data_IF_202858250012
#
_entry.id   IF_202858250012
#
_cell.length_a   1.000
_cell.length_b   1.000
_cell.length_c   1.000
_cell.angle_alpha   90.00
_cell.angle_beta   90.00
_cell.angle_gamma   90.00
#
_symmetry.space_group_name_H-M   'P 1'
#
loop_
_entity.id
_entity.type
_entity.pdbx_description
1 polymer ?
#
# COMPACT_ATOMS: atom_id res chain seq x y z
N UNK A 1 -4.31 5.98 14.26
CA UNK A 1 -4.93 6.37 13.01
C UNK A 1 -4.23 5.23 12.05
N UNK A 2 -3.05 5.21 12.23
CA UNK A 2 -2.33 3.74 11.14
C UNK A 2 -3.26 2.33 11.43
N UNK A 3 -4.02 2.37 12.53
CA UNK A 3 -4.63 1.48 12.48
C UNK A 3 -5.94 1.65 11.77
N UNK A 4 -6.46 2.51 11.57
CA UNK A 4 -7.96 2.78 10.59
C UNK A 4 -7.58 2.77 9.38
N UNK A 5 -6.20 2.90 8.74
CA UNK A 5 -5.59 3.08 7.87
C UNK A 5 -5.29 1.60 7.22
N UNK A 6 -4.56 0.92 8.22
CA UNK A 6 -3.96 -0.20 8.07
C UNK A 6 -4.95 -1.38 8.50
N UNK A 7 -5.79 -1.27 8.99
CA UNK A 7 -6.92 -2.20 8.71
C UNK A 7 -7.86 -1.80 7.78
N UNK A 8 -8.08 -1.08 7.35
CA UNK A 8 -8.01 -0.41 5.74
C UNK A 8 -7.45 -1.05 4.62
N UNK A 9 -6.47 -0.81 4.84
CA UNK A 9 -5.32 -1.98 3.98
C UNK A 9 -5.48 -3.29 4.45
N UNK A 10 -5.35 -4.05 5.57
CA UNK A 10 -5.37 -5.65 5.42
C UNK A 10 -6.65 -6.20 5.07
N UNK A 11 -8.01 -5.18 4.86
CA UNK A 11 -9.13 -5.54 4.70
C UNK A 11 -8.86 -5.76 3.28
N UNK A 12 -8.92 -4.83 2.60
CA UNK A 12 -8.31 -4.49 0.95
C UNK A 12 -7.26 -5.66 0.45
N UNK A 13 -6.57 -5.67 1.08
CA UNK A 13 -5.46 -6.87 0.68
C UNK A 13 -5.80 -8.61 1.00
N UNK A 14 -7.02 -8.33 2.26
CA UNK A 14 -7.01 -9.68 2.62
C UNK A 14 -8.34 -10.36 1.38
N UNK A 15 -8.40 -9.54 1.03
CA UNK A 15 -9.85 -9.76 0.13
C UNK A 15 -9.35 -11.07 -1.20
N UNK A 16 -7.91 -11.48 -0.79
CA UNK A 16 -7.30 -12.07 -2.61
C UNK A 16 -7.12 -13.35 -2.30
N UNK A 17 -7.74 -14.28 -0.97
CA UNK A 17 -7.12 -15.90 -0.93
C UNK A 17 -9.03 -16.58 -0.64
N UNK A 18 -9.56 -16.38 -1.69
CA UNK A 18 -10.10 -18.11 -1.84
C UNK A 18 -9.46 -18.64 -3.03
N UNK A 19 -8.68 -19.59 -2.57
CA UNK A 19 -8.02 -20.57 -3.36
C UNK A 19 -9.27 -21.54 -3.92
N UNK A 20 -9.52 -21.02 -5.17
CA UNK A 20 -10.48 -22.32 -6.32
C UNK A 20 -9.95 -23.48 -5.86
N UNK A 21 -9.81 -24.76 -4.89
CA UNK A 21 -9.23 -26.02 -5.05
C UNK A 21 -10.12 -26.73 -6.00
N UNK A 22 -9.59 -26.84 -7.18
CA UNK A 22 -10.42 -27.80 -8.39
C UNK A 22 -9.93 -29.27 -8.06
N UNK A 23 -10.78 -30.01 -6.81
CA UNK A 23 -10.59 -31.39 -6.99
C UNK A 23 -10.81 -31.67 -8.36
N UNK A 24 -9.59 -32.32 -8.95
CA UNK A 24 -9.44 -33.37 -9.98
C UNK A 24 -9.44 -34.69 -9.84
N UNK A 25 -10.30 -35.44 -9.89
CA UNK A 25 -10.10 -37.46 -9.30
C UNK A 25 -9.42 -37.76 -10.64
N UNK A 26 -7.99 -38.27 -10.42
CA UNK A 26 -7.45 -39.53 -10.67
C UNK A 26 -7.45 -39.90 -12.29
N UNK A 27 -6.55 -39.73 -12.58
CA UNK A 27 -6.15 -40.83 -13.82
C UNK A 27 -4.42 -41.51 -13.24
N UNK A 28 -4.35 -42.88 -12.46
CA UNK A 28 -3.27 -43.48 -12.33
C UNK A 28 -2.42 -43.06 -13.73
N UNK A 29 -1.32 -42.33 -13.72
CA UNK A 29 -0.24 -42.67 -15.02
C UNK A 29 1.20 -42.39 -14.08
N UNK A 30 2.09 -43.82 -14.13
CA UNK A 30 3.37 -43.53 -13.18
C UNK A 30 3.70 -42.10 -12.34
N UNK A 31 3.97 -42.25 -11.54
CA UNK A 31 4.56 -41.68 -10.86
C UNK A 31 6.27 -41.28 -10.90
N UNK A 32 6.94 -40.38 -11.96
CA UNK A 32 8.18 -40.21 -12.16
C UNK A 32 8.98 -39.67 -10.54
N UNK A 33 9.83 -39.74 -9.96
CA UNK A 33 10.10 -39.10 -9.20
C UNK A 33 11.04 -38.38 -9.58
N UNK A 34 11.46 -37.75 -10.82
CA UNK A 34 12.57 -37.43 -11.27
C UNK A 34 12.06 -35.72 -11.61
N UNK A 35 12.63 -35.05 -10.38
CA UNK A 35 12.00 -33.51 -10.23
C UNK A 35 12.00 -32.12 -11.85
N UNK A 36 12.74 -33.02 -12.93
CA UNK A 36 13.05 -32.28 -13.73
C UNK A 36 11.48 -32.44 -14.73
N UNK A 37 10.90 -34.42 -14.85
CA UNK A 37 9.82 -34.31 -15.12
C UNK A 37 8.51 -34.28 -14.78
N UNK A 38 8.80 -33.72 -12.92
CA UNK A 38 7.80 -33.11 -12.21
C UNK A 38 7.48 -31.74 -12.89
N UNK A 39 8.52 -31.15 -12.61
CA UNK A 39 8.37 -29.60 -13.32
C UNK A 39 7.60 -29.41 -14.42
N UNK A 40 8.24 -30.27 -15.50
CA UNK A 40 7.98 -30.42 -16.84
C UNK A 40 6.23 -30.57 -16.86
N UNK A 41 5.66 -31.75 -16.13
CA UNK A 41 4.80 -31.85 -15.83
C UNK A 41 3.63 -30.65 -15.61
N UNK A 42 4.28 -30.30 -14.80
CA UNK A 42 3.28 -29.34 -13.77
C UNK A 42 3.07 -27.57 -14.25
N UNK A 43 4.43 -27.27 -15.02
CA UNK A 43 4.59 -26.27 -16.24
C UNK A 43 3.87 -26.62 -17.49
N UNK A 44 3.70 -27.83 -17.52
CA UNK A 44 3.14 -28.85 -19.03
C UNK A 44 1.38 -27.88 -18.68
N UNK A 45 1.24 -28.25 -17.62
CA UNK A 45 -0.54 -27.70 -17.33
C UNK A 45 -0.28 -26.35 -17.35
N UNK A 46 -0.01 -25.47 -16.87
CA UNK A 46 -0.34 -24.27 -17.12
C UNK A 46 -0.80 -23.64 -18.97
N UNK A 47 -1.94 -23.32 -18.73
CA UNK A 47 -2.32 -23.07 -20.20
C UNK A 47 -1.52 -21.69 -20.48
N UNK A 48 -1.08 -21.39 -21.60
CA UNK A 48 -0.27 -20.56 -22.29
C UNK A 48 -1.10 -18.92 -22.11
N UNK A 49 -1.11 -18.17 -22.24
CA UNK A 49 -1.51 -16.52 -22.64
C UNK A 49 -1.93 -16.30 -23.56
N UNK A 50 -3.15 -16.07 -23.67
CA UNK A 50 -4.03 -15.39 -24.85
C UNK A 50 -4.13 -14.21 -24.68
N UNK A 51 -3.75 -12.77 -25.72
CA UNK A 51 -3.59 -11.76 -25.95
C UNK A 51 -4.63 -10.92 -24.76
N UNK A 52 -6.13 -11.48 -24.72
CA UNK A 52 -6.77 -10.81 -23.74
C UNK A 52 -6.49 -11.42 -22.35
N UNK A 53 -5.74 -13.11 -22.62
CA UNK A 53 -5.43 -12.97 -20.56
C UNK A 53 -4.06 -12.28 -20.63
N UNK A 54 -3.09 -11.83 -21.07
CA UNK A 54 -2.45 -10.86 -20.98
C UNK A 54 -2.85 -9.73 -20.74
N UNK A 55 -3.44 -9.03 -21.28
CA UNK A 55 -4.29 -7.94 -20.85
C UNK A 55 -5.15 -7.79 -19.70
N UNK A 56 -5.80 -9.01 -19.43
CA UNK A 56 -6.85 -8.83 -18.16
C UNK A 56 -5.64 -9.18 -16.73
N UNK A 57 -4.14 -9.37 -16.92
CA UNK A 57 -3.69 -9.43 -15.95
C UNK A 57 -2.83 -8.54 -15.81
N UNK A 58 -2.18 -7.28 -16.54
CA UNK A 58 -2.31 -6.44 -16.73
C UNK A 58 -2.90 -5.43 -15.97
N UNK A 59 -4.36 -5.22 -16.25
CA UNK A 59 -5.21 -4.17 -15.65
C UNK A 59 -5.72 -5.15 -13.90
N UNK A 60 -4.78 -6.36 -14.08
CA UNK A 60 -5.42 -6.43 -12.54
C UNK A 60 -4.09 -6.13 -11.76
N UNK A 61 -2.65 -6.18 -12.23
CA UNK A 61 -1.47 -5.52 -11.84
C UNK A 61 -2.07 -3.76 -11.37
N UNK A 62 -2.08 -3.80 -12.34
CA UNK A 62 -2.69 -1.74 -12.55
C UNK A 62 -3.71 -1.80 -10.75
N UNK A 63 -4.92 -2.17 -11.41
CA UNK A 63 -5.76 -2.25 -10.26
C UNK A 63 -5.12 -2.67 -8.52
N UNK A 64 -4.49 -3.47 -8.63
CA UNK A 64 -4.01 -3.56 -7.75
C UNK A 64 -2.95 -3.09 -6.51
N UNK A 65 -1.75 -2.41 -7.63
CA UNK A 65 -0.82 -1.08 -7.45
C UNK A 65 -2.08 0.32 -7.18
N UNK A 66 -3.34 0.45 -8.02
CA UNK A 66 -3.74 1.37 -7.16
C UNK A 66 -4.43 1.68 -6.03
N UNK A 67 -4.79 0.27 -5.44
CA UNK A 67 -5.51 -0.33 -4.27
C UNK A 67 -4.26 0.26 -3.18
N UNK A 68 -2.99 -0.19 -3.57
CA UNK A 68 -1.70 -0.20 -2.45
C UNK A 68 -1.74 1.30 -2.96
N UNK A 69 -1.57 2.04 -3.49
CA UNK A 69 -1.63 3.92 -3.77
C UNK A 69 -2.11 4.54 -2.75
N UNK A 70 -3.28 4.12 -2.95
CA UNK A 70 -4.56 4.89 -2.27
C UNK A 70 -4.39 4.46 -0.32
N UNK A 71 -4.12 3.47 -0.18
CA UNK A 71 -3.17 3.30 1.32
C UNK A 71 -2.67 3.68 1.93
N UNK A 72 -1.40 3.72 1.07
CA UNK A 72 -0.02 4.70 1.22
C UNK A 72 -0.26 6.11 1.75
N UNK A 73 -0.99 6.29 0.58
CA UNK A 73 -1.49 7.89 0.29
C UNK A 73 -2.17 8.34 1.85
N UNK A 74 -2.63 7.97 2.27
CA UNK A 74 -3.33 7.87 3.49
C UNK A 74 -2.42 7.77 4.73
N UNK A 75 -1.11 7.16 4.84
CA UNK A 75 -0.67 6.90 6.01
C UNK A 75 0.42 7.68 6.77
N UNK A 76 0.05 7.74 8.18
CA UNK A 76 1.20 8.69 8.62
C UNK A 76 2.52 8.16 8.51
N UNK A 77 2.33 6.68 8.49
CA UNK A 77 4.34 6.28 7.63
C UNK A 77 4.91 6.77 6.90
N UNK A 78 3.57 6.74 5.82
CA UNK A 78 4.03 6.82 4.42
C UNK A 78 4.80 8.81 4.42
N UNK A 79 3.98 9.27 5.45
CA UNK A 79 4.33 10.92 5.42
C UNK A 79 5.56 11.34 5.54
N UNK A 80 6.02 10.40 6.83
CA UNK A 80 7.32 10.74 7.74
C UNK A 80 8.37 10.30 7.05
N UNK A 81 7.79 9.09 5.81
CA UNK A 81 8.90 9.18 4.75
C UNK A 81 9.33 10.09 3.58
N UNK A 82 8.75 10.42 3.64
CA UNK A 82 7.95 11.92 2.35
C UNK A 82 9.55 12.93 3.17
N UNK A 83 8.85 13.47 4.57
CA UNK A 83 9.45 14.29 5.35
C UNK A 83 11.07 14.35 5.17
N UNK A 84 11.45 12.75 5.71
CA UNK A 84 12.59 12.48 5.58
C UNK A 84 13.48 12.56 4.62
N UNK A 85 13.19 11.86 3.62
CA UNK A 85 13.27 12.44 1.75
C UNK A 85 13.35 13.58 1.63
N UNK A 86 12.50 14.72 1.91
CA UNK A 86 12.69 16.27 1.65
C UNK A 86 14.24 16.61 2.10
N UNK A 87 13.70 16.52 3.54
CA UNK A 87 14.99 16.46 4.13
C UNK A 87 16.50 16.14 3.57
N UNK A 88 16.68 14.64 3.27
CA UNK A 88 17.94 14.37 2.27
C UNK A 88 18.18 15.13 1.25
N UNK A 89 16.92 14.83 0.35
CA UNK A 89 16.75 15.47 -1.03
C UNK A 89 17.81 16.55 -0.83
N UNK A 90 17.32 17.24 -0.28
CA UNK A 90 17.63 19.29 0.54
C UNK A 90 19.22 19.40 0.91
N UNK A 91 19.27 18.24 1.38
CA UNK A 91 21.01 17.92 1.66
C UNK A 91 21.90 17.38 0.87
N UNK A 92 21.65 16.88 -0.17
CA UNK A 92 22.40 16.52 -1.41
C UNK A 92 22.29 15.17 -0.48
N UNK A 93 22.05 14.36 0.36
CA UNK A 93 22.20 12.90 1.06
C UNK A 93 22.17 11.89 0.20
N UNK A 94 20.64 12.00 -0.47
CA UNK A 94 20.38 10.81 -1.04
C UNK A 94 20.27 11.50 -2.63
N UNK A 95 19.88 10.04 -3.75
CA UNK A 95 19.73 10.64 -5.27
C UNK A 95 18.18 10.72 -5.45
N UNK A 96 17.92 11.53 -6.50
CA UNK A 96 16.54 10.77 -6.80
C UNK A 96 16.03 9.77 -7.54
N UNK A 97 17.19 9.30 -7.99
CA UNK A 97 17.23 7.66 -8.85
C UNK A 97 16.98 6.89 -7.32
N UNK A 98 17.29 7.11 -6.12
CA UNK A 98 16.98 6.09 -5.09
C UNK A 98 15.37 6.04 -4.65
N UNK A 99 14.62 7.00 -5.35
CA UNK A 99 13.32 7.00 -4.75
C UNK A 99 11.99 6.85 -5.55
N UNK A 100 12.37 7.52 -7.01
CA UNK A 100 11.81 7.45 -8.40
C UNK A 100 12.49 6.03 -9.52
N UNK A 101 11.59 6.07 -9.96
CA UNK A 101 11.80 4.88 -11.54
C UNK A 101 11.93 6.36 -12.23
N UNK A 102 13.61 6.41 -12.60
CA UNK A 102 14.00 7.63 -13.65
C UNK A 102 13.47 7.59 -15.19
N UNK A 103 13.36 6.43 -15.36
CA UNK A 103 13.41 5.69 -17.15
C UNK A 103 12.03 5.93 -17.15
N UNK A 104 11.07 5.34 -16.44
CA UNK A 104 9.48 5.40 -16.97
C UNK A 104 9.14 7.17 -16.51
N UNK A 105 9.91 7.79 -15.47
CA UNK A 105 9.39 9.33 -15.29
C UNK A 105 9.81 10.24 -16.86
N UNK A 106 11.14 9.89 -16.91
CA UNK A 106 11.88 10.14 -18.59
C UNK A 106 11.07 10.26 -19.54
N UNK A 107 10.33 9.08 -19.76
CA UNK A 107 9.84 9.07 -21.31
C UNK A 107 8.85 9.39 -21.04
N UNK A 108 7.95 9.78 -19.67
CA UNK A 108 6.26 10.68 -19.73
C UNK A 108 6.54 11.93 -19.80
N UNK A 109 7.72 12.64 -19.32
CA UNK A 109 8.03 14.12 -19.63
C UNK A 109 8.38 13.97 -21.09
N UNK A 110 9.36 13.27 -21.86
CA UNK A 110 9.91 13.13 -23.29
C UNK A 110 8.36 13.21 -24.27
N UNK A 111 7.70 12.34 -23.90
CA UNK A 111 6.27 11.90 -24.92
C UNK A 111 4.97 13.20 -24.39
N UNK A 112 5.64 14.02 -23.60
CA UNK A 112 4.53 15.70 -23.27
C UNK A 112 5.29 16.96 -23.97
N UNK A 113 6.45 16.80 -24.08
CA UNK A 113 7.33 17.65 -24.57
C UNK A 113 6.92 17.97 -26.11
N UNK A 114 7.19 19.15 -26.86
CA UNK A 114 6.88 19.59 -27.87
C UNK A 114 8.15 18.59 -29.44
N UNK A 115 9.24 18.18 -28.48
CA UNK A 115 10.55 17.38 -29.39
C UNK A 115 10.21 15.86 -29.79
N UNK A 116 8.61 15.71 -29.17
CA UNK A 116 7.84 13.72 -29.88
C UNK A 116 7.70 13.94 -31.14
N UNK A 117 7.80 15.34 -32.00
CA UNK A 117 6.96 15.31 -33.31
C UNK A 117 8.22 15.43 -34.17
N UNK A 118 9.43 15.29 -34.11
CA UNK A 118 10.19 15.28 -35.30
C UNK A 118 10.89 13.31 -34.89
N UNK A 119 10.46 12.85 -35.17
CA UNK A 119 10.66 11.44 -36.11
C UNK A 119 9.35 9.94 -36.10
N UNK A 120 8.56 10.45 -36.63
CA UNK A 120 7.99 9.75 -36.97
C UNK A 120 7.06 10.58 -38.57
N UNK A 121 7.75 10.18 -39.44
CA UNK A 121 7.47 10.67 -41.42
C UNK A 121 8.52 9.41 -42.09
N UNK A 122 8.27 8.70 -42.46
CA UNK A 122 8.86 7.82 -42.83
C UNK A 122 9.04 6.31 -43.16
N UNK A 123 7.43 5.98 -44.04
CA UNK A 123 7.37 4.33 -44.56
C UNK A 123 7.90 4.41 -45.07
N UNK A 124 8.07 3.33 -46.21
CA UNK A 124 8.52 2.81 -47.12
C UNK A 124 9.31 1.37 -46.64
N UNK A 125 9.09 0.32 -47.55
CA UNK A 125 9.49 -1.56 -47.35
C UNK A 125 11.16 -1.15 -48.20
N UNK A 126 12.03 -1.53 -48.31
CA UNK A 126 13.00 -2.75 -48.73
C UNK A 126 13.90 -3.11 -47.48
N UNK A 127 14.23 -4.74 -47.94
CA UNK A 127 15.38 -5.81 -47.56
C UNK A 127 16.70 -5.39 -47.41
N UNK A 128 17.13 -6.11 -46.06
CA UNK A 128 18.44 -6.03 -46.11
C UNK A 128 20.01 -5.23 -45.96
N UNK A 129 20.93 -5.89 -45.43
CA UNK A 129 22.09 -4.68 -45.07
C UNK A 129 22.03 -4.56 -43.51
N UNK A 130 22.58 -4.75 -42.39
CA UNK A 130 23.34 -4.34 -41.24
C UNK A 130 23.66 -2.96 -41.26
N UNK A 131 23.06 -2.88 -40.24
CA UNK A 131 23.83 -1.52 -39.77
C UNK A 131 23.67 -1.81 -37.78
N UNK A 132 24.33 -2.26 -37.13
CA UNK A 132 24.50 -2.52 -35.65
C UNK A 132 25.39 -1.54 -35.49
N UNK A 133 24.03 -0.17 -34.86
CA UNK A 133 24.47 1.09 -34.56
C UNK A 133 23.32 1.90 -33.95
N UNK A 134 22.03 1.57 -33.98
CA UNK A 134 21.11 2.15 -32.88
C UNK A 134 20.96 2.10 -32.01
N UNK A 135 22.20 1.98 -30.90
CA UNK A 135 22.26 1.97 -29.47
C UNK A 135 22.67 3.45 -29.20
N UNK A 136 23.06 4.41 -29.71
CA UNK A 136 23.54 5.68 -29.42
C UNK A 136 23.30 6.88 -28.90
N UNK A 137 22.09 7.04 -29.01
CA UNK A 137 21.37 8.17 -27.61
C UNK A 137 19.92 7.40 -26.60
N UNK A 138 20.72 6.59 -25.89
CA UNK A 138 20.15 6.87 -24.52
C UNK A 138 20.38 7.32 -23.47
N UNK A 139 20.17 8.90 -23.07
CA UNK A 139 21.09 9.71 -22.07
C UNK A 139 21.40 9.17 -20.59
N UNK A 140 22.71 9.06 -20.15
CA UNK A 140 22.93 8.85 -19.17
C UNK A 140 21.89 9.11 -18.06
N UNK A 141 21.56 8.04 -17.25
CA UNK A 141 21.20 7.95 -16.07
C UNK A 141 21.09 9.25 -15.34
N UNK A 142 22.74 9.89 -14.97
CA UNK A 142 23.37 11.41 -14.51
C UNK A 142 22.31 12.14 -14.82
N UNK A 143 22.13 12.37 -17.01
CA UNK A 143 21.89 13.13 -17.34
C UNK A 143 19.88 13.50 -17.18
N UNK A 144 19.59 12.11 -17.10
CA UNK A 144 18.50 12.36 -16.67
C UNK A 144 17.93 12.73 -15.35
N UNK A 145 18.71 12.08 -14.70
CA UNK A 145 18.26 12.53 -13.35
C UNK A 145 17.93 14.25 -13.00
N UNK A 146 19.78 15.01 -13.69
CA UNK A 146 19.84 16.25 -13.46
C UNK A 146 18.52 17.05 -14.60
N UNK A 147 17.88 16.82 -14.69
CA UNK A 147 16.76 17.10 -16.02
C UNK A 147 15.39 17.04 -14.96
N UNK A 148 15.25 16.06 -14.68
CA UNK A 148 13.70 15.70 -13.60
C UNK A 148 14.30 15.77 -12.36
N UNK A 149 15.33 16.15 -11.94
CA UNK A 149 15.82 16.44 -10.16
C UNK A 149 14.74 17.43 -9.72
N UNK A 150 14.66 18.84 -10.47
CA UNK A 150 13.82 20.00 -9.87
C UNK A 150 12.50 19.44 -9.90
N UNK A 151 12.03 19.04 -10.95
CA UNK A 151 10.54 18.94 -10.91
C UNK A 151 10.32 18.36 -9.65
N UNK A 152 11.05 16.87 -9.34
CA UNK A 152 11.13 15.92 -8.15
C UNK A 152 11.49 16.28 -6.86
N UNK A 153 12.06 17.41 -6.51
CA UNK A 153 11.92 17.89 -5.24
C UNK A 153 10.70 18.69 -5.02
N UNK A 154 10.30 20.13 -6.04
CA UNK A 154 9.27 19.93 -6.37
C UNK A 154 7.88 19.74 -5.65
N UNK A 155 7.64 18.74 -5.87
CA UNK A 155 6.70 17.54 -5.77
C UNK A 155 6.66 16.97 -4.56
N UNK A 156 7.81 16.49 -4.38
CA UNK A 156 8.19 15.92 -3.23
C UNK A 156 8.17 17.10 -1.98
N UNK A 157 8.23 18.41 -1.75
CA UNK A 157 7.88 19.60 -0.77
C UNK A 157 6.50 20.02 -1.13
N UNK A 158 5.56 19.91 -2.22
CA UNK A 158 4.72 20.05 -2.50
C UNK A 158 3.63 18.72 -0.79
N UNK A 159 3.88 17.59 -1.85
CA UNK A 159 3.47 16.45 -0.78
C UNK A 159 3.70 16.77 0.64
N UNK A 160 5.23 17.38 1.26
CA UNK A 160 5.31 17.38 2.46
C UNK A 160 4.16 18.49 2.97
N UNK A 161 3.83 19.43 2.69
CA UNK A 161 3.27 20.74 2.77
C UNK A 161 1.59 19.86 2.98
N UNK A 162 1.25 19.00 1.68
CA UNK A 162 0.24 18.11 1.94
C UNK A 162 0.12 17.66 2.98
N UNK A 163 0.92 16.66 3.02
CA UNK A 163 0.99 15.54 4.55
C UNK A 163 0.65 16.28 6.12
N UNK A 164 1.59 17.84 5.86
CA UNK A 164 1.64 18.04 7.46
C UNK A 164 -0.08 18.94 7.12
N UNK A 165 -1.22 19.14 6.24
CA UNK A 165 -2.22 19.33 6.82
C UNK A 165 -2.70 18.28 6.51
N UNK A 166 -2.95 17.28 6.10
CA UNK A 166 -3.68 16.25 6.34
C UNK A 166 -3.54 15.60 8.16
N UNK A 167 -2.15 15.38 8.53
CA UNK A 167 -2.04 15.19 9.93
C UNK A 167 -2.79 15.76 10.59
N UNK A 168 -3.09 17.40 10.26
CA UNK A 168 -3.50 18.21 11.45
C UNK A 168 -4.85 17.64 11.37
N UNK A 169 -5.70 17.16 10.37
CA UNK A 169 -7.51 16.74 9.63
C UNK A 169 -7.16 15.45 10.41
N UNK A 170 -6.84 14.44 9.98
CA UNK A 170 -6.53 13.35 10.71
C UNK A 170 -6.30 13.24 12.39
N UNK A 171 -5.39 14.10 13.10
CA UNK A 171 -5.47 14.48 14.48
C UNK A 171 -6.74 15.27 15.23
N UNK A 172 -7.25 15.64 14.23
CA UNK A 172 -8.74 16.21 14.52
C UNK A 172 -9.74 15.00 14.32
N UNK A 173 -9.61 14.47 13.49
CA UNK A 173 -10.42 13.30 13.39
C UNK A 173 -10.56 12.16 14.46
N UNK A 174 -9.36 12.08 14.61
CA UNK A 174 -8.46 10.80 15.96
C UNK A 174 -9.43 11.65 17.25
N UNK A 175 -9.26 13.28 17.37
CA UNK A 175 -9.82 13.75 18.87
C UNK A 175 -11.44 13.90 19.09
N UNK A 176 -12.11 14.18 17.62
CA UNK A 176 -13.68 13.91 17.38
C UNK A 176 -14.06 12.20 17.89
N UNK A 177 -13.28 11.27 17.86
CA UNK A 177 -13.66 9.71 17.73
C UNK A 177 -13.02 9.36 19.45
N UNK A 178 -11.94 10.10 19.82
CA UNK A 178 -11.98 9.77 21.06
C UNK A 178 -12.46 10.56 22.19
N UNK A 179 -13.53 11.83 21.67
CA UNK A 179 -14.17 12.45 22.63
C UNK A 179 -15.85 11.89 21.88
N UNK A 180 -16.27 10.97 21.05
CA UNK A 180 -17.01 10.58 20.66
C UNK A 180 -18.27 11.53 20.22
N UNK A 181 -17.14 13.07 19.45
CA UNK A 181 -18.16 13.90 18.50
C UNK A 181 -17.86 13.64 16.87
N UNK A 182 -18.99 13.92 15.97
CA UNK A 182 -18.71 13.63 14.92
C UNK A 182 -17.55 14.49 14.43
N UNK A 183 -17.57 13.52 13.36
CA UNK A 183 -16.42 14.69 12.59
C UNK A 183 -17.19 15.57 11.35
N UNK A 184 -17.55 16.71 10.97
CA UNK A 184 -18.07 17.45 10.51
C UNK A 184 -17.97 17.07 8.66
N UNK A 185 -19.30 17.03 8.03
CA UNK A 185 -19.20 16.32 6.82
C UNK A 185 -18.18 17.38 5.56
N UNK A 186 -18.09 18.54 6.40
CA UNK A 186 -17.55 19.89 5.41
C UNK A 186 -16.10 19.30 5.59
N UNK A 187 -15.83 19.01 6.37
CA UNK A 187 -14.19 18.43 6.88
C UNK A 187 -13.84 17.10 6.56
N UNK A 188 -14.91 16.08 6.44
CA UNK A 188 -14.59 15.12 5.39
C UNK A 188 -14.24 15.30 4.22
N UNK A 189 -15.30 15.92 3.34
CA UNK A 189 -14.72 16.52 2.04
C UNK A 189 -13.25 17.23 1.70
N UNK A 190 -13.15 17.74 3.11
CA UNK A 190 -11.52 18.59 3.00
C UNK A 190 -10.44 17.55 3.11
N UNK A 191 -10.53 16.45 4.44
CA UNK A 191 -9.77 15.55 4.34
C UNK A 191 -9.54 14.91 2.84
N UNK A 192 -11.18 14.22 2.42
CA UNK A 192 -10.85 13.62 0.85
C UNK A 192 -10.69 14.08 0.08
N UNK A 193 -10.64 15.47 -0.46
CA UNK A 193 -9.68 16.14 -1.61
C UNK A 193 -7.98 16.03 -1.05
N UNK A 194 -7.17 16.16 0.07
CA UNK A 194 -6.49 16.77 0.05
C UNK A 194 -5.58 14.95 -0.07
N UNK A 195 -6.74 13.98 0.56
CA UNK A 195 -6.05 12.61 0.09
C UNK A 195 -5.75 12.17 -1.39
N UNK A 196 -6.83 12.92 -2.66
CA UNK A 196 -6.32 12.56 -3.74
C UNK A 196 -5.72 13.48 -4.50
N UNK A 197 -5.41 14.67 -3.68
CA UNK A 197 -4.21 15.41 -4.40
C UNK A 197 -3.07 14.88 -3.62
N UNK A 198 -2.62 14.45 -2.88
CA UNK A 198 -1.39 13.10 -2.69
C UNK A 198 -1.42 11.70 -3.24
N UNK A 199 -2.42 11.27 -3.29
CA UNK A 199 -2.61 10.23 -4.53
C UNK A 199 -2.34 10.68 -6.04
N UNK A 200 -2.26 11.53 -6.23
CA UNK A 200 -2.38 11.89 -8.12
C UNK A 200 -0.73 12.42 -8.01
N UNK A 201 0.02 13.06 -6.62
CA UNK A 201 0.92 13.72 -6.74
C UNK A 201 2.12 12.07 -6.60
N UNK A 202 1.26 11.48 -5.81
CA UNK A 202 2.69 9.75 -5.87
C UNK A 202 2.72 9.55 -6.56
N UNK A 203 1.70 9.11 -7.44
CA UNK A 203 1.13 8.56 -9.11
C UNK A 203 2.01 9.37 -9.72
N UNK A 204 2.53 10.74 -9.92
CA UNK A 204 3.20 11.51 -10.71
C UNK A 204 4.40 11.16 -10.56
N UNK A 205 4.81 11.37 -8.90
CA UNK A 205 5.99 10.79 -9.06
C UNK A 205 6.59 9.80 -9.34
N UNK A 206 5.93 8.32 -9.38
CA UNK A 206 6.44 7.04 -10.03
C UNK A 206 7.56 6.65 -9.11
N UNK A 207 7.39 6.08 -8.00
CA UNK A 207 7.95 5.90 -6.82
C UNK A 207 8.80 4.31 -7.19
N UNK A 208 9.84 4.31 -7.32
CA UNK A 208 10.60 2.82 -8.01
C UNK A 208 10.07 1.68 -7.40
N UNK A 209 9.70 0.76 -7.51
CA UNK A 209 8.89 -0.52 -6.79
C UNK A 209 10.06 -1.24 -5.56
N UNK A 210 11.37 -1.07 -5.34
CA UNK A 210 11.84 -1.29 -4.47
C UNK A 210 11.52 -0.45 -3.07
N UNK A 211 11.25 0.76 -3.34
CA UNK A 211 11.18 1.88 -2.08
C UNK A 211 9.73 1.22 -2.13
N UNK A 212 8.54 1.26 -2.87
CA UNK A 212 7.16 0.64 -2.58
C UNK A 212 7.01 -0.42 -1.74
N UNK A 213 7.71 -1.55 -2.36
CA UNK A 213 7.90 -2.23 -1.30
C UNK A 213 8.56 -2.59 -0.13
N UNK A 214 9.00 -1.53 0.27
CA UNK A 214 9.98 -1.09 1.65
C UNK A 214 8.95 -0.32 2.39
N UNK A 215 7.89 0.95 1.52
CA UNK A 215 6.65 1.50 2.38
C UNK A 215 6.27 0.30 2.72
N UNK A 216 5.69 -0.90 1.89
CA UNK A 216 4.59 -1.65 2.39
C UNK A 216 5.15 -2.73 3.50
N UNK A 217 6.53 -2.91 3.41
CA UNK A 217 7.54 -3.54 4.88
C UNK A 217 6.83 -2.84 5.82
N UNK A 218 6.90 -1.68 5.88
CA UNK A 218 7.27 -1.10 7.09
C UNK A 218 5.57 -1.09 7.79
N UNK A 219 4.28 -0.46 6.88
CA UNK A 219 3.55 -1.00 7.10
C UNK A 219 3.23 -2.33 7.69
N UNK A 220 3.42 -3.59 6.96
CA UNK A 220 3.43 -5.00 7.88
C UNK A 220 4.13 -4.98 8.80
N UNK A 221 5.00 -4.61 8.92
CA UNK A 221 5.70 -4.59 10.78
C UNK A 221 4.79 -4.06 11.67
N UNK A 222 4.18 -3.15 11.14
CA UNK A 222 3.30 -2.03 12.31
C UNK A 222 1.74 -2.88 12.35
N UNK A 223 1.37 -3.36 11.23
CA UNK A 223 0.20 -4.15 11.61
C UNK A 223 0.61 -5.69 12.29
N UNK A 224 1.76 -6.19 12.39
CA UNK A 224 1.75 -7.10 12.99
C UNK A 224 1.72 -6.72 14.76
N UNK A 225 2.33 -5.42 15.06
CA UNK A 225 2.18 -5.03 16.15
C UNK A 225 0.91 -5.15 16.99
N UNK A 226 -0.02 -4.15 15.91
CA UNK A 226 -1.51 -4.00 16.08
C UNK A 226 -2.36 -5.48 16.30
N UNK A 227 -1.88 -6.81 15.56
CA UNK A 227 -2.63 -7.86 15.62
C UNK A 227 -1.68 -8.61 16.97
N UNK A 228 -0.65 -8.52 17.32
CA UNK A 228 -0.41 -9.20 18.63
C UNK A 228 -0.94 -8.23 19.74
N UNK A 229 -0.95 -7.05 19.70
CA UNK A 229 -2.08 -6.34 20.71
C UNK A 229 -3.40 -6.72 21.18
N UNK A 230 -3.90 -7.30 20.03
CA UNK A 230 -5.46 -7.33 19.50
C UNK A 230 -5.17 -8.78 20.15
N UNK A 231 -4.32 -9.69 19.44
CA UNK A 231 -4.29 -11.34 19.91
C UNK A 231 -4.17 -11.25 21.69
N UNK A 232 -3.27 -10.46 22.37
CA UNK A 232 -3.05 -10.74 23.57
C UNK A 232 -4.48 -10.29 24.13
N UNK A 233 -4.75 -9.18 24.00
CA UNK A 233 -6.66 -8.83 24.39
C UNK A 233 -7.34 -9.85 24.15
N UNK A 234 -7.50 -10.61 23.05
CA UNK A 234 -8.38 -11.53 22.77
C UNK A 234 -7.93 -12.57 23.54
N UNK A 235 -7.04 -13.26 24.12
CA UNK A 235 -6.48 -14.64 24.91
C UNK A 235 -7.01 -14.09 26.48
N UNK A 236 -6.85 -12.74 27.03
CA UNK A 236 -7.31 -12.19 28.44
C UNK A 236 -8.73 -12.46 28.31
N UNK A 237 -9.68 -12.13 27.32
CA UNK A 237 -10.96 -11.95 26.96
C UNK A 237 -11.43 -13.37 27.25
N UNK A 238 -10.89 -14.49 26.73
CA UNK A 238 -10.85 -16.43 25.79
C UNK A 238 -11.11 -16.64 28.00
N UNK A 239 -9.55 -16.01 28.74
CA UNK A 239 -9.41 -16.80 29.84
C UNK A 239 -10.73 -16.47 31.10
N UNK A 240 -11.38 -15.31 30.51
CA UNK A 240 -13.06 -15.07 31.68
C UNK A 240 -13.85 -15.38 30.86
N UNK A 241 -14.01 -16.68 30.09
CA UNK A 241 -14.73 -17.32 29.23
C UNK A 241 -15.69 -16.44 28.02
N UNK A 242 -15.13 -15.38 27.58
CA UNK A 242 -15.22 -14.54 26.43
C UNK A 242 -15.37 -15.13 25.17
N UNK A 243 -16.16 -15.97 24.58
CA UNK A 243 -15.97 -16.65 23.27
C UNK A 243 -15.46 -15.47 22.09
N UNK A 244 -14.23 -16.13 21.57
CA UNK A 244 -14.04 -15.18 20.13
C UNK A 244 -14.74 -14.79 19.69
N UNK A 245 -16.09 -14.91 18.95
CA UNK A 245 -16.96 -14.57 18.04
C UNK A 245 -17.30 -13.62 19.15
N UNK A 246 -18.02 -13.26 20.41
CA UNK A 246 -18.47 -12.48 21.27
C UNK A 246 -17.68 -11.23 20.73
N UNK A 247 -16.36 -11.53 21.31
CA UNK A 247 -15.24 -10.71 21.50
C UNK A 247 -14.79 -9.84 20.22
N UNK A 248 -14.89 -10.78 19.01
CA UNK A 248 -14.89 -9.75 17.48
C UNK A 248 -16.33 -9.14 17.53
N UNK A 249 -16.90 -9.67 17.42
CA UNK A 249 -18.44 -8.88 17.67
C UNK A 249 -18.90 -7.38 17.97
N UNK A 250 -18.05 -7.27 19.37
CA UNK A 250 -18.05 -6.39 20.62
C UNK A 250 -16.11 -5.03 20.21
N UNK A 251 -15.81 -6.03 19.64
CA UNK A 251 -14.38 -5.07 19.74
C UNK A 251 -14.16 -4.15 18.25
N UNK A 252 -14.51 -5.71 17.37
CA UNK A 252 -14.72 -4.66 16.46
C UNK A 252 -15.51 -3.81 15.61
N UNK A 253 -14.50 -2.35 15.04
CA UNK A 253 -14.89 -1.28 14.78
C UNK A 253 -15.26 -0.22 16.25
N UNK A 254 -15.01 -0.65 17.62
CA UNK A 254 -15.37 0.30 18.74
C UNK A 254 -13.92 0.07 19.40
N UNK A 255 -12.24 -0.25 18.48
CA UNK A 255 -11.17 -0.50 19.53
C UNK A 255 -10.82 1.01 20.06
N UNK A 256 -11.56 2.08 19.43
CA UNK A 256 -10.69 3.26 19.99
C UNK A 256 -12.01 3.97 20.46
N UNK A 257 -13.01 3.64 20.70
CA UNK A 257 -13.98 3.64 21.79
C UNK A 257 -14.08 4.44 23.36
N UNK A 258 -14.36 5.43 23.38
CA UNK A 258 -13.84 5.76 24.78
C UNK A 258 -14.76 5.18 25.63
N UNK A 259 -16.43 4.68 24.84
CA UNK A 259 -17.75 4.25 25.80
C UNK A 259 -17.17 2.55 25.61
N UNK A 260 -16.59 2.05 25.30
CA UNK A 260 -16.46 0.49 24.75
C UNK A 260 -16.57 0.16 26.33
N UNK A 261 -15.88 0.32 27.70
CA UNK A 261 -15.83 -0.43 28.83
C UNK A 261 -17.35 -0.41 29.76
N UNK A 262 -17.96 0.97 29.54
CA UNK A 262 -19.27 1.74 29.81
C UNK A 262 -20.32 0.83 28.67
N UNK A 263 -20.42 0.61 27.82
CA UNK A 263 -21.47 -0.51 27.17
C UNK A 263 -21.31 -1.50 27.38
N UNK A 264 -20.26 -2.49 27.96
CA UNK A 264 -19.66 -3.67 28.18
C UNK A 264 -20.07 -4.15 29.97
N UNK A 265 -19.81 -3.11 30.30
CA UNK A 265 -20.05 -3.34 31.93
C UNK A 265 -21.66 -3.61 32.01
N UNK A 266 -22.69 -3.83 31.14
CA UNK A 266 -24.02 -4.07 31.61
C UNK A 266 -23.44 -5.62 31.26
N UNK A 267 -22.79 -6.58 30.88
CA UNK A 267 -22.44 -8.09 30.97
C UNK A 267 -21.76 -7.95 32.53
N UNK A 268 -21.92 -8.80 32.92
CA UNK A 268 -21.46 -9.70 34.73
C UNK A 268 -20.04 -9.75 34.38
N UNK A 269 -20.19 -10.98 32.87
CA UNK A 269 -18.90 -11.45 32.23
C UNK A 269 -17.88 -10.41 32.28
N UNK A 270 -18.44 -9.63 31.29
CA UNK A 270 -17.77 -8.52 30.72
C UNK A 270 -16.99 -7.20 31.93
N UNK A 271 -17.85 -7.17 33.06
CA UNK A 271 -17.71 -6.24 33.80
C UNK A 271 -16.46 -7.16 34.80
N UNK A 272 -16.54 -8.45 35.24
CA UNK A 272 -15.41 -9.02 35.64
C UNK A 272 -14.01 -8.94 35.02
N UNK A 273 -14.34 -8.87 33.59
CA UNK A 273 -13.31 -8.84 32.81
C UNK A 273 -12.59 -7.54 33.02
N UNK A 274 -12.96 -6.52 33.20
CA UNK A 274 -12.44 -5.03 32.48
C UNK A 274 -12.05 -4.86 34.17
N UNK A 275 -12.82 -5.31 35.59
CA UNK A 275 -12.40 -5.30 36.29
C UNK A 275 -10.57 -6.19 36.75
N UNK A 276 -10.86 -7.02 36.35
CA UNK A 276 -9.22 -7.57 37.01
C UNK A 276 -8.25 -7.36 35.86
N UNK A 277 -8.55 -7.19 34.98
CA UNK A 277 -7.55 -6.71 33.75
C UNK A 277 -7.55 -5.11 33.04
N UNK A 278 -7.77 -4.54 34.43
CA UNK A 278 -7.56 -2.66 34.34
C UNK A 278 -6.69 -1.87 34.16
N UNK A 279 -5.31 -2.60 34.07
CA UNK A 279 -4.42 -2.18 33.47
C UNK A 279 -3.48 -2.41 32.30
N UNK A 280 -3.85 -3.58 31.96
CA UNK A 280 -3.42 -4.22 31.00
C UNK A 280 -3.92 -3.66 29.62
N UNK A 281 -5.53 -3.50 29.96
CA UNK A 281 -6.60 -3.22 29.01
C UNK A 281 -6.23 -2.03 28.96
N UNK A 282 -5.95 -0.78 29.68
CA UNK A 282 -5.54 0.57 29.00
C UNK A 282 -4.05 0.69 28.52
N UNK A 283 -2.99 -0.33 29.37
CA UNK A 283 -1.96 -0.21 28.67
C UNK A 283 -2.03 -0.56 27.13
N UNK A 284 -2.57 -1.59 26.54
CA UNK A 284 -2.81 -1.98 25.43
C UNK A 284 -3.93 -0.92 24.48
N UNK A 285 -4.33 -0.31 24.93
CA UNK A 285 -5.27 0.37 24.74
C UNK A 285 -4.34 2.16 24.24
N UNK A 286 -3.69 2.23 25.26
CA UNK A 286 -2.68 3.23 25.09
C UNK A 286 -1.72 3.12 23.53
N UNK A 287 -0.99 1.82 23.96
CA UNK A 287 -0.37 1.63 22.65
C UNK A 287 -0.96 1.21 21.24
N UNK A 288 -2.25 1.39 21.23
CA UNK A 288 -2.92 1.17 19.87
C UNK A 288 -4.13 2.42 18.79
N UNK A 289 -3.62 3.13 20.39
CA UNK A 289 -4.27 5.13 19.20
C UNK A 289 -3.09 5.42 19.17
#
# INVERSE_FOLDING_TARGET
MERIITKSFARLMGRGKKESSSKEEGKTIEKSDDPIRMYLREMGGVELLSREGEIAIAKRIEAGKDVMLIALSQSPLTAQQFFEWNDQLQKDEILVREIIDIDTNYMEDESTGPSAKQKNAGETDKEDGSSDDDDDFNPTLAAMETEIKPKVLKTVQTLTKEYNKLIKYQKEKLECVLNSQTFSPAKEKGYEKIVNDILENIKSLQLSPSVLEELVQKHYTENKKIISLEGNLLRLAMDHNISRNEFIKFYIGNEINPNLKKFLDTNSIWKQFFAKNKDEFKNIRERLI
#
